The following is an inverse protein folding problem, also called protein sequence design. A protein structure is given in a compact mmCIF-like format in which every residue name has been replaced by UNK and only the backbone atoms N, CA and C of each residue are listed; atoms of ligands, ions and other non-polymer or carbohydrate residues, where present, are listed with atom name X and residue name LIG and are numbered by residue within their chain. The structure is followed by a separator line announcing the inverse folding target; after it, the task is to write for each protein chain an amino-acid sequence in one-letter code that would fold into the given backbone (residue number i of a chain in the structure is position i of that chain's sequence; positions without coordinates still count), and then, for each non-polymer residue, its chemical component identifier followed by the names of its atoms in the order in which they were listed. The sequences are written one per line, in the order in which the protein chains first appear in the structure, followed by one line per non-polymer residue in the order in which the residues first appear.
data_IF_070387415319
#
_entry.id   IF_070387415319
#
_cell.length_a   1.000
_cell.length_b   1.000
_cell.length_c   1.000
_cell.angle_alpha   90.00
_cell.angle_beta   90.00
_cell.angle_gamma   90.00
#
_symmetry.space_group_name_H-M   'P 1'
#
loop_
_entity.id
_entity.type
_entity.pdbx_description
1 polymer ?
#
# COMPACT_ATOMS: atom_id res chain seq x y z
N UNK A 1 -47.29 41.81 43.83
CA UNK A 1 -46.32 40.41 43.73
C UNK A 1 -45.27 40.39 42.40
N UNK A 2 -43.86 40.10 43.38
CA UNK A 2 -42.67 39.97 42.08
C UNK A 2 -42.47 38.87 41.48
N UNK A 3 -41.20 38.91 40.70
CA UNK A 3 -40.56 38.21 40.34
C UNK A 3 -40.70 38.10 38.59
N UNK A 4 -39.65 39.30 37.78
CA UNK A 4 -38.21 38.73 37.64
C UNK A 4 -37.97 37.65 37.51
N UNK A 5 -37.34 37.33 36.39
CA UNK A 5 -35.91 36.58 35.91
C UNK A 5 -35.74 36.61 34.58
N UNK A 6 -35.04 37.81 33.73
CA UNK A 6 -34.55 37.56 32.64
C UNK A 6 -33.03 36.40 33.11
N UNK A 7 -33.21 35.37 32.15
CA UNK A 7 -31.96 34.35 31.95
C UNK A 7 -31.40 34.49 30.41
N UNK A 8 -29.92 34.60 31.03
CA UNK A 8 -29.14 34.34 30.17
C UNK A 8 -28.78 33.06 29.71
N UNK A 9 -28.29 32.56 28.79
CA UNK A 9 -28.80 31.26 28.43
C UNK A 9 -27.06 31.33 27.56
N UNK A 10 -25.64 30.65 27.91
CA UNK A 10 -24.49 30.89 27.91
C UNK A 10 -24.67 29.75 26.73
N UNK A 11 -23.18 30.00 25.89
CA UNK A 11 -22.04 29.13 24.98
C UNK A 11 -22.09 27.80 25.65
N UNK A 12 -22.39 26.78 24.83
CA UNK A 12 -21.85 25.36 23.94
C UNK A 12 -21.22 25.88 22.41
N UNK A 13 -19.98 25.85 22.68
CA UNK A 13 -19.16 25.60 21.47
C UNK A 13 -18.67 24.39 21.01
N UNK A 14 -19.70 23.64 20.40
CA UNK A 14 -19.07 21.86 19.96
C UNK A 14 -18.60 22.35 18.79
N UNK A 15 -16.90 22.48 19.29
CA UNK A 15 -15.57 22.19 18.55
C UNK A 15 -16.45 20.62 17.83
N UNK A 16 -16.62 20.95 16.80
CA UNK A 16 -16.24 19.75 15.85
C UNK A 16 -14.84 19.35 15.70
N UNK A 17 -14.41 18.32 16.37
CA UNK A 17 -12.82 17.94 16.16
C UNK A 17 -12.98 17.20 14.74
N UNK A 18 -12.73 17.96 13.84
CA UNK A 18 -12.26 17.56 12.67
C UNK A 18 -11.68 16.17 12.64
N UNK A 19 -11.83 14.88 11.78
CA UNK A 19 -10.87 14.29 11.70
C UNK A 19 -9.66 14.66 10.82
N UNK A 20 -8.77 14.87 11.48
CA UNK A 20 -7.41 15.31 10.96
C UNK A 20 -7.22 14.04 9.95
N UNK A 21 -7.36 14.45 8.91
CA UNK A 21 -7.09 14.02 7.53
C UNK A 21 -5.43 13.24 7.78
N UNK A 22 -5.03 11.90 8.42
CA UNK A 22 -3.78 11.40 8.65
C UNK A 22 -3.66 11.39 6.81
N UNK A 23 -3.06 12.45 6.54
CA UNK A 23 -2.05 12.39 5.30
C UNK A 23 -0.63 13.08 6.06
N UNK A 24 -0.32 12.38 6.70
CA UNK A 24 1.22 12.14 7.80
C UNK A 24 1.74 11.28 7.45
N UNK A 25 2.72 10.45 6.65
CA UNK A 25 3.53 9.57 6.76
C UNK A 25 4.14 9.15 5.67
N UNK A 26 3.28 8.96 4.94
CA UNK A 26 4.09 8.43 2.73
C UNK A 26 5.16 8.99 2.20
N UNK A 27 4.73 10.22 2.13
CA UNK A 27 5.62 11.25 1.10
C UNK A 27 7.00 11.53 1.45
N UNK A 28 7.75 10.88 2.38
CA UNK A 28 9.32 10.86 3.06
C UNK A 28 9.29 9.59 2.82
N UNK A 29 9.17 8.09 2.93
CA UNK A 29 9.63 7.01 3.24
C UNK A 29 11.21 6.57 2.55
N UNK A 30 11.74 6.18 2.59
CA UNK A 30 13.04 5.28 2.27
C UNK A 30 12.87 4.55 1.14
N UNK A 31 11.91 3.76 1.57
CA UNK A 31 11.46 2.28 1.18
C UNK A 31 10.33 2.05 0.80
N UNK A 32 9.82 1.66 -0.31
CA UNK A 32 8.07 1.35 -0.90
C UNK A 32 8.41 -0.23 -1.25
N UNK A 33 7.55 -0.44 -0.99
CA UNK A 33 6.79 -1.54 -1.40
C UNK A 33 5.41 -2.05 -2.08
N UNK A 34 5.40 -2.42 -3.19
CA UNK A 34 4.10 -2.59 -3.76
C UNK A 34 3.50 -4.26 -4.03
N UNK A 35 2.28 -4.55 -3.27
CA UNK A 35 1.41 -6.14 -3.81
C UNK A 35 1.07 -5.38 -5.07
N UNK A 36 1.08 -6.19 -5.80
CA UNK A 36 0.79 -6.37 -6.94
C UNK A 36 0.06 -7.66 -7.26
N UNK A 37 -0.67 -7.27 -8.69
CA UNK A 37 -1.40 -7.94 -9.57
C UNK A 37 -0.53 -8.39 -10.89
N UNK A 38 -0.17 -9.13 -11.22
CA UNK A 38 0.34 -8.83 -12.77
C UNK A 38 -0.12 -9.79 -13.79
N UNK A 39 0.00 -9.58 -15.24
CA UNK A 39 -1.17 -9.96 -15.76
C UNK A 39 0.16 -9.97 -17.44
N UNK A 40 0.83 -11.08 -17.93
CA UNK A 40 1.46 -11.62 -18.63
C UNK A 40 0.79 -12.00 -20.21
N UNK A 41 0.73 -11.47 -21.19
CA UNK A 41 -0.21 -11.75 -22.33
C UNK A 41 0.46 -12.10 -23.30
N UNK A 42 0.34 -13.45 -23.88
CA UNK A 42 1.05 -13.76 -25.50
C UNK A 42 -0.44 -13.63 -26.25
N UNK A 43 0.13 -14.37 -27.13
CA UNK A 43 -0.84 -14.50 -28.75
C UNK A 43 -1.88 -15.29 -28.39
N UNK A 44 -1.85 -16.64 -27.44
CA UNK A 44 -3.12 -17.41 -27.06
C UNK A 44 -3.29 -17.56 -25.46
N UNK A 45 -2.63 -17.07 -24.40
CA UNK A 45 -2.73 -17.28 -23.56
C UNK A 45 -2.19 -15.79 -22.78
N UNK A 46 -3.01 -15.94 -21.48
CA UNK A 46 -3.08 -14.82 -20.58
C UNK A 46 -2.71 -15.43 -19.02
N UNK A 47 -1.16 -14.76 -18.57
CA UNK A 47 -0.69 -15.74 -17.57
C UNK A 47 -1.14 -14.32 -16.11
N UNK A 48 -1.30 -14.90 -15.24
CA UNK A 48 -1.44 -14.06 -13.88
C UNK A 48 -0.78 -14.32 -12.68
N UNK A 49 0.42 -13.22 -12.11
CA UNK A 49 1.09 -13.59 -11.18
C UNK A 49 0.66 -12.41 -10.11
N UNK A 50 0.87 -12.73 -8.30
CA UNK A 50 1.28 -12.01 -7.76
C UNK A 50 2.54 -11.68 -7.51
N UNK A 51 2.70 -10.37 -7.40
CA UNK A 51 3.96 -10.17 -7.06
C UNK A 51 4.36 -9.17 -6.31
N UNK A 52 5.51 -9.22 -5.84
CA UNK A 52 6.25 -7.78 -4.58
C UNK A 52 7.17 -6.97 -5.46
N UNK A 53 6.91 -5.61 -5.66
CA UNK A 53 7.92 -4.84 -5.98
C UNK A 53 8.52 -3.82 -5.14
N UNK A 54 9.90 -3.94 -4.61
CA UNK A 54 10.74 -3.21 -4.03
C UNK A 54 11.74 -2.19 -4.85
N UNK A 55 11.19 -1.01 -4.08
CA UNK A 55 12.30 0.38 -4.63
C UNK A 55 12.68 0.84 -2.77
N UNK A 56 14.26 0.73 -3.14
CA UNK A 56 15.02 1.55 -2.22
C UNK A 56 15.35 2.99 -2.59
N UNK A 57 14.08 3.59 -2.06
CA UNK A 57 13.38 4.80 -2.23
C UNK A 57 12.57 5.57 -3.47
N UNK A 58 12.21 6.47 -3.74
CA UNK A 58 10.98 6.99 -4.10
C UNK A 58 11.17 6.74 -5.85
N UNK A 59 9.64 5.34 -5.87
CA UNK A 59 9.32 4.93 -6.82
C UNK A 59 9.03 5.97 -7.75
N UNK A 60 9.57 6.24 -8.89
CA UNK A 60 9.16 7.53 -9.65
C UNK A 60 8.97 6.31 -11.36
N UNK A 61 8.65 7.43 -12.40
CA UNK A 61 8.61 6.71 -13.93
C UNK A 61 9.53 6.21 -14.45
N UNK A 62 11.12 7.13 -13.89
CA UNK A 62 12.13 6.80 -14.25
C UNK A 62 12.65 5.97 -13.68
N UNK A 63 12.63 5.29 -12.10
CA UNK A 63 13.38 4.76 -11.58
C UNK A 63 12.82 2.78 -11.47
N UNK A 64 13.77 2.30 -12.16
CA UNK A 64 13.50 0.53 -11.76
C UNK A 64 13.39 0.26 -10.57
N UNK A 65 12.54 -0.83 -10.21
CA UNK A 65 12.34 -1.38 -9.28
C UNK A 65 13.67 -2.14 -8.55
N UNK A 66 13.85 -2.04 -7.04
CA UNK A 66 15.32 -2.62 -6.23
C UNK A 66 15.74 -4.01 -6.70
N UNK A 67 14.56 -4.63 -6.68
CA UNK A 67 14.10 -6.02 -6.73
C UNK A 67 12.47 -6.23 -6.83
N UNK A 68 12.56 -7.71 -7.07
CA UNK A 68 10.93 -8.07 -7.97
C UNK A 68 11.10 -9.52 -7.23
N UNK A 69 9.87 -10.12 -6.25
CA UNK A 69 9.59 -11.36 -6.05
C UNK A 69 8.01 -11.71 -6.60
N UNK A 70 8.15 -12.81 -6.83
CA UNK A 70 7.29 -13.70 -7.25
C UNK A 70 6.17 -14.34 -6.05
N UNK A 71 5.25 -14.42 -5.83
CA UNK A 71 4.37 -14.74 -4.35
C UNK A 71 3.57 -15.61 -5.52
N UNK A 72 2.73 -15.92 -5.99
CA UNK A 72 2.03 -17.10 -6.83
C UNK A 72 1.62 -16.68 -8.15
N UNK A 73 1.49 -17.60 -8.51
CA UNK A 73 0.95 -18.36 -10.07
C UNK A 73 0.08 -19.32 -9.87
N UNK A 74 -0.96 -19.15 -10.11
CA UNK A 74 -1.84 -17.77 -10.80
C UNK A 74 -1.89 -17.00 -9.78
N UNK A 75 -2.60 -15.83 -9.76
CA UNK A 75 -2.39 -14.50 -9.02
C UNK A 75 -3.07 -15.33 -8.21
N UNK A 76 -3.24 -14.80 -6.82
CA UNK A 76 -3.91 -14.77 -5.38
C UNK A 76 -4.11 -13.84 -4.39
N UNK A 77 -5.08 -13.99 -4.09
CA UNK A 77 -5.72 -12.51 -3.01
C UNK A 77 -4.58 -12.32 -1.99
N UNK A 78 -4.58 -10.88 -1.70
CA UNK A 78 -3.14 -10.51 -0.42
C UNK A 78 -4.35 -10.50 0.58
N UNK A 79 -5.54 -10.03 0.68
CA UNK A 79 -6.29 -9.74 1.36
C UNK A 79 -6.86 -11.54 2.61
N UNK A 80 -6.64 -11.09 3.85
CA UNK A 80 -6.94 -12.24 5.20
C UNK A 80 -5.76 -13.56 4.89
N UNK A 81 -4.94 -13.24 4.22
CA UNK A 81 -3.82 -13.96 4.06
C UNK A 81 -2.47 -13.52 4.11
N UNK A 82 -1.38 -14.39 5.39
CA UNK A 82 -0.07 -13.65 5.41
C UNK A 82 0.57 -14.38 3.95
N UNK A 83 0.97 -13.34 3.19
CA UNK A 83 2.46 -13.60 2.43
C UNK A 83 3.79 -13.36 2.12
N UNK A 84 4.40 -14.41 1.60
CA UNK A 84 6.03 -14.31 2.08
C UNK A 84 6.59 -14.31 0.82
N UNK A 85 7.88 -13.51 0.73
CA UNK A 85 8.87 -13.93 -0.61
C UNK A 85 10.19 -13.26 0.12
N UNK A 86 10.99 -13.87 -0.98
CA UNK A 86 12.53 -13.76 -0.09
C UNK A 86 12.86 -12.48 -1.41
N UNK A 87 12.79 -11.31 -0.90
CA UNK A 87 13.88 -9.97 -1.46
C UNK A 87 14.78 -10.12 -1.27
N UNK A 88 16.25 -8.87 -2.15
CA UNK A 88 17.22 -8.56 -1.62
C UNK A 88 17.89 -7.77 -0.46
N UNK A 89 16.83 -7.00 -0.01
CA UNK A 89 16.81 -6.78 1.61
C UNK A 89 16.24 -7.89 2.57
N UNK A 90 16.19 -8.89 2.93
CA UNK A 90 15.10 -10.05 3.28
C UNK A 90 13.94 -10.37 3.06
N UNK A 91 13.80 -11.38 3.81
CA UNK A 91 12.24 -11.94 3.91
C UNK A 91 11.40 -10.48 3.82
N UNK A 92 10.43 -11.00 3.00
CA UNK A 92 9.48 -9.88 3.03
C UNK A 92 8.09 -10.57 3.39
N UNK A 93 6.89 -10.16 4.10
CA UNK A 93 5.78 -10.81 5.52
C UNK A 93 4.81 -9.34 5.03
N UNK A 94 3.81 -9.91 4.03
CA UNK A 94 2.88 -8.90 4.12
C UNK A 94 1.54 -9.33 5.16
N UNK A 95 0.78 -8.83 5.18
CA UNK A 95 -0.57 -9.33 6.63
C UNK A 95 -1.88 -8.17 6.02
N UNK A 96 -2.50 -8.09 4.81
CA UNK A 96 -3.21 -6.79 4.84
C UNK A 96 -4.57 -7.65 5.25
N UNK A 97 -5.82 -7.18 5.62
CA UNK A 97 -6.90 -7.38 6.34
C UNK A 97 -7.88 -7.63 5.26
N UNK A 98 -8.38 -8.90 5.53
CA UNK A 98 -10.08 -9.33 4.87
C UNK A 98 -10.95 -8.17 4.88
N UNK A 99 -11.37 -8.05 3.46
CA UNK A 99 -12.05 -6.66 2.74
C UNK A 99 -11.52 -5.47 2.58
N UNK A 100 -10.06 -5.70 2.87
CA UNK A 100 -9.50 -4.05 2.12
C UNK A 100 -9.36 -3.85 1.43
N UNK A 101 -10.18 -4.58 0.17
CA UNK A 101 -10.39 -4.10 -1.11
C UNK A 101 -11.25 -3.34 -1.68
N UNK A 102 -12.22 -3.98 -0.30
CA UNK A 102 -13.67 -2.61 -0.34
C UNK A 102 -13.29 -1.28 0.14
N UNK A 103 -11.97 -1.42 0.78
CA UNK A 103 -11.82 0.45 1.35
C UNK A 103 -11.23 1.26 -0.30
N UNK A 104 -11.45 2.20 0.16
CA UNK A 104 -11.55 3.95 -0.42
C UNK A 104 -10.02 3.55 -0.65
N UNK A 105 -9.10 4.19 -1.82
CA UNK A 105 -7.80 4.42 -2.25
C UNK A 105 -7.27 4.86 -0.90
N UNK A 106 -5.94 5.36 -0.33
CA UNK A 106 -4.97 5.60 0.33
C UNK A 106 -5.74 5.49 1.91
N UNK A 107 -6.69 4.44 2.12
CA UNK A 107 -6.85 4.36 3.54
C UNK A 107 -6.10 2.86 4.00
N UNK A 108 -5.57 2.42 5.12
CA UNK A 108 -4.93 2.18 5.64
C UNK A 108 -5.52 0.22 4.99
N UNK A 109 -4.80 -0.57 4.99
CA UNK A 109 -5.35 -1.72 4.45
C UNK A 109 -4.87 -2.94 5.04
N UNK A 110 -3.55 -2.73 5.65
CA UNK A 110 -2.84 -3.70 6.26
C UNK A 110 -1.07 -3.31 7.08
N UNK A 111 -0.57 -4.48 7.20
CA UNK A 111 1.00 -3.86 7.19
C UNK A 111 1.90 -5.17 6.78
N UNK A 112 3.12 -4.63 6.86
CA UNK A 112 4.45 -5.61 5.95
C UNK A 112 5.69 -5.45 7.11
N UNK A 113 6.44 -6.22 6.89
CA UNK A 113 7.69 -6.30 7.08
C UNK A 113 8.89 -6.93 6.14
N UNK A 114 9.78 -6.11 5.69
CA UNK A 114 11.16 -6.71 5.16
C UNK A 114 12.37 -6.40 5.94
N UNK A 115 12.68 -7.92 6.17
CA UNK A 115 14.07 -8.05 7.31
C UNK A 115 13.63 -7.36 8.31
N UNK A 116 13.80 -6.55 9.28
CA UNK A 116 13.87 -5.67 10.08
C UNK A 116 12.94 -4.69 9.75
N UNK A 117 12.68 -4.13 9.12
CA UNK A 117 11.56 -2.67 8.65
C UNK A 117 10.36 -3.21 8.45
N UNK A 118 9.90 -2.13 9.06
CA UNK A 118 7.93 -2.43 9.45
C UNK A 118 7.46 -1.29 8.57
N UNK A 119 6.39 -1.80 7.83
CA UNK A 119 5.41 -0.69 6.30
C UNK A 119 4.44 -1.14 7.07
N UNK A 120 3.58 -0.04 6.20
CA UNK A 120 2.18 0.28 6.65
C UNK A 120 1.84 0.58 5.33
N UNK A 121 0.91 -0.89 4.58
CA UNK A 121 -0.03 -0.92 3.75
C UNK A 121 -1.42 -0.32 3.19
N UNK A 122 -1.32 0.60 2.34
CA UNK A 122 -2.71 1.73 2.24
C UNK A 122 -3.13 1.17 0.93
N UNK A 123 -4.33 1.02 0.87
CA UNK A 123 -5.08 0.99 -0.84
C UNK A 123 -4.41 1.83 -1.81
N UNK A 124 -3.57 1.14 -2.91
CA UNK A 124 -3.80 1.99 -4.19
C UNK A 124 -4.11 1.77 -5.33
N UNK A 125 -4.96 0.72 -5.75
CA UNK A 125 -5.64 0.44 -6.59
C UNK A 125 -5.24 1.03 -8.38
N UNK A 126 -4.18 1.94 -8.89
CA UNK A 126 -4.14 2.33 -9.43
C UNK A 126 -2.65 2.88 -10.31
N UNK A 127 -1.66 2.41 -9.13
CA UNK A 127 -0.29 2.68 -10.18
C UNK A 127 0.17 1.15 -10.98
N UNK A 128 0.36 1.45 -12.11
CA UNK A 128 0.72 0.26 -13.13
C UNK A 128 2.39 0.52 -13.39
N UNK A 129 2.74 -0.83 -13.27
CA UNK A 129 4.35 -1.17 -13.46
C UNK A 129 4.40 -2.12 -14.85
N UNK A 130 5.25 -1.27 -15.71
CA UNK A 130 5.33 -2.49 -17.06
C UNK A 130 6.54 -2.65 -17.41
N UNK A 131 6.72 -3.94 -17.81
CA UNK A 131 7.94 -4.81 -17.57
C UNK A 131 8.20 -5.31 -18.99
N UNK A 132 8.75 -4.69 -19.89
CA UNK A 132 8.89 -4.83 -21.29
C UNK A 132 9.20 -6.29 -22.06
N UNK A 133 10.40 -7.08 -21.02
CA UNK A 133 11.14 -7.87 -21.11
C UNK A 133 10.42 -9.00 -20.42
N UNK A 134 9.24 -8.92 -19.35
CA UNK A 134 8.19 -9.61 -18.84
C UNK A 134 9.26 -9.20 -16.91
N UNK A 135 8.61 -9.77 -15.91
CA UNK A 135 8.78 -10.04 -14.92
C UNK A 135 10.18 -11.47 -14.53
N UNK A 136 9.80 -12.24 -15.55
CA UNK A 136 10.52 -13.65 -15.51
C UNK A 136 11.50 -13.48 -16.92
N UNK A 137 12.09 -12.28 -17.10
CA UNK A 137 12.68 -12.65 -18.69
C UNK A 137 11.85 -13.28 -20.23
N UNK A 138 10.06 -13.44 -19.79
CA UNK A 138 9.65 -13.61 -21.07
C UNK A 138 7.94 -12.73 -20.82
N UNK A 139 7.93 -12.24 -22.39
CA UNK A 139 6.94 -11.67 -23.20
C UNK A 139 6.60 -10.46 -21.77
N UNK A 140 5.90 -9.34 -22.89
CA UNK A 140 5.17 -7.51 -21.57
C UNK A 140 4.30 -8.77 -20.62
N UNK A 141 4.73 -8.02 -19.39
CA UNK A 141 4.30 -8.18 -18.30
C UNK A 141 3.55 -6.87 -17.64
N UNK A 142 2.65 -6.67 -17.15
CA UNK A 142 1.69 -5.46 -16.90
C UNK A 142 1.26 -5.50 -15.50
N UNK A 143 1.92 -4.68 -14.71
CA UNK A 143 1.63 -5.35 -13.06
C UNK A 143 0.51 -4.01 -12.72
N UNK A 144 -0.14 -4.42 -11.57
CA UNK A 144 -1.00 -3.52 -11.29
C UNK A 144 -1.24 -3.50 -9.36
N UNK A 145 -0.67 -2.42 -8.92
CA UNK A 145 -0.39 -2.20 -7.68
C UNK A 145 -2.04 -2.47 -6.80
N UNK A 146 -2.19 -3.14 -6.46
CA UNK A 146 -3.44 -3.22 -5.07
C UNK A 146 -2.99 -2.51 -3.84
N UNK A 147 -1.63 -2.81 -3.33
CA UNK A 147 -1.51 -1.94 -2.15
C UNK A 147 -0.17 -1.57 -2.46
N UNK A 148 0.28 -0.68 -1.45
CA UNK A 148 1.59 0.14 -1.39
C UNK A 148 2.03 0.30 -0.12
N UNK A 149 2.76 -0.11 0.09
CA UNK A 149 3.76 -0.85 1.54
C UNK A 149 4.59 1.05 1.33
N UNK A 150 4.52 1.62 2.99
CA UNK A 150 5.84 2.84 2.93
C UNK A 150 5.78 1.75 4.14
N UNK A 151 7.27 1.97 4.53
CA UNK A 151 8.65 2.02 4.96
C UNK A 151 7.58 3.03 6.58
N UNK A 152 7.79 2.52 7.78
CA UNK A 152 7.75 3.05 8.59
C UNK A 152 9.12 4.20 9.98
N UNK A 153 9.81 3.62 8.89
CA UNK A 153 11.27 4.36 9.51
C UNK A 153 11.65 5.19 8.92
N UNK A 154 10.91 6.80 9.65
CA UNK A 154 11.57 7.77 9.02
C UNK A 154 12.79 8.21 9.61
N UNK A 155 13.90 7.05 9.63
CA UNK A 155 15.55 7.27 9.93
C UNK A 155 15.53 8.22 11.12
N UNK A 156 16.47 7.78 11.96
CA UNK A 156 17.20 8.90 13.19
C UNK A 156 17.67 9.72 12.33
N UNK A 157 17.93 10.82 12.52
CA UNK A 157 18.85 11.94 12.10
C UNK A 157 19.90 11.85 12.08
#
# INVERSE_FOLDING_TARGET
MYLSTTLLLSLAATALARPQDATIAAAGSKKNVYLTTCTSRSLLDTDTASAVIYYNGPATSRTSPTDIGVVAEPASKWEGVTRRVTLSDGRFTSSIAAGADALPKSQIAGTAKLGNEDFVCFVDGSSTFKFREGLLGLRETNCKANYWCASTNVGDS
#
